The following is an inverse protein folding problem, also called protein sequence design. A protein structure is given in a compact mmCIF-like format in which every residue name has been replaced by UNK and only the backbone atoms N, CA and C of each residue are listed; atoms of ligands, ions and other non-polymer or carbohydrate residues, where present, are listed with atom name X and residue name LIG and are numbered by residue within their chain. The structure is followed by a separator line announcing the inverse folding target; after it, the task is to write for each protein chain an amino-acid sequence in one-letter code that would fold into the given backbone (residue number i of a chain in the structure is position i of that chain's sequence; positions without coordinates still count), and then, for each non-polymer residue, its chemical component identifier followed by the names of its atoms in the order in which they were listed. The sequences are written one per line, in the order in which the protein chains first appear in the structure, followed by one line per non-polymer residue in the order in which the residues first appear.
data_IF_032858265578
#
_entry.id   IF_032858265578
#
_cell.length_a   1.000
_cell.length_b   1.000
_cell.length_c   1.000
_cell.angle_alpha   90.00
_cell.angle_beta   90.00
_cell.angle_gamma   90.00
#
_symmetry.space_group_name_H-M   'P 1'
#
loop_
_entity.id
_entity.type
_entity.pdbx_description
1 polymer ?
#
# COMPACT_ATOMS: atom_id res chain seq x y z
N UNK A 1 -26.01 9.80 29.71
CA UNK A 1 -25.46 10.79 30.81
C UNK A 1 -24.22 10.98 31.17
N UNK A 2 -23.29 10.07 31.90
CA UNK A 2 -22.17 10.76 32.06
C UNK A 2 -21.01 11.62 30.88
N UNK A 3 -21.31 11.29 30.03
CA UNK A 3 -20.66 12.21 28.56
C UNK A 3 -20.88 13.60 28.47
N UNK A 4 -22.60 13.75 29.20
CA UNK A 4 -23.07 14.93 28.67
C UNK A 4 -22.74 15.97 29.73
N UNK A 5 -22.72 15.46 31.14
CA UNK A 5 -22.28 16.35 32.05
C UNK A 5 -20.41 16.31 32.07
N UNK A 6 -19.89 15.19 31.34
CA UNK A 6 -18.35 16.10 31.27
C UNK A 6 -18.61 17.14 30.44
N UNK A 7 -19.48 17.41 29.34
CA UNK A 7 -18.93 18.16 27.95
C UNK A 7 -19.81 19.67 29.02
N UNK A 8 -20.79 19.55 29.49
CA UNK A 8 -21.18 20.89 30.49
C UNK A 8 -20.42 21.37 31.26
N UNK A 9 -19.08 20.44 31.81
CA UNK A 9 -18.32 20.71 32.89
C UNK A 9 -17.50 21.52 31.96
N UNK A 10 -17.43 21.19 30.66
CA UNK A 10 -15.87 22.19 29.68
C UNK A 10 -16.34 23.62 29.22
N UNK A 11 -17.97 23.87 29.23
CA UNK A 11 -18.59 24.56 28.91
C UNK A 11 -18.69 26.20 30.15
N UNK A 12 -17.95 27.49 29.71
CA UNK A 12 -18.05 29.08 30.67
C UNK A 12 -19.88 28.99 30.66
N UNK A 13 -19.90 28.75 32.29
CA UNK A 13 -21.41 29.42 32.65
C UNK A 13 -21.08 31.14 32.72
N UNK A 14 -21.74 32.08 31.77
CA UNK A 14 -22.69 33.33 32.28
C UNK A 14 -23.96 33.61 32.01
N UNK A 15 -24.49 34.11 33.29
CA UNK A 15 -25.48 34.00 34.34
C UNK A 15 -26.54 32.81 33.79
N UNK A 16 -27.24 32.79 33.02
CA UNK A 16 -28.06 31.63 32.78
C UNK A 16 -27.90 30.71 31.38
N UNK A 17 -26.77 31.13 30.65
CA UNK A 17 -26.44 30.79 29.82
C UNK A 17 -25.03 29.81 29.61
N UNK A 18 -25.18 28.99 29.10
CA UNK A 18 -23.88 28.14 28.66
C UNK A 18 -22.93 28.51 27.74
N UNK A 19 -21.93 28.85 27.45
CA UNK A 19 -20.92 29.04 26.24
C UNK A 19 -20.12 27.94 26.12
N UNK A 20 -19.83 27.51 24.90
CA UNK A 20 -19.18 26.44 24.11
C UNK A 20 -18.29 27.04 23.43
N UNK A 21 -17.23 27.15 23.14
CA UNK A 21 -16.20 27.18 21.83
C UNK A 21 -15.68 25.91 21.44
N UNK A 22 -15.76 25.47 20.45
CA UNK A 22 -15.95 24.37 19.45
C UNK A 22 -15.26 24.44 18.14
N UNK A 23 -14.52 23.58 17.15
CA UNK A 23 -13.94 23.57 16.36
C UNK A 23 -15.26 22.71 15.55
N UNK A 24 -15.68 23.32 14.42
CA UNK A 24 -16.75 22.24 13.35
C UNK A 24 -16.11 22.50 12.19
N UNK A 25 -15.80 21.52 11.46
CA UNK A 25 -15.47 21.53 9.93
C UNK A 25 -16.51 22.89 9.21
N UNK A 26 -16.15 23.39 8.61
CA UNK A 26 -16.55 24.58 7.58
C UNK A 26 -17.71 24.46 6.95
N UNK A 27 -17.53 22.89 6.27
CA UNK A 27 -18.99 21.79 5.35
C UNK A 27 -20.18 21.76 6.29
N UNK A 28 -19.79 21.31 7.31
CA UNK A 28 -21.19 21.16 8.29
C UNK A 28 -21.74 21.84 9.52
N UNK A 29 -20.63 23.16 9.09
CA UNK A 29 -21.64 24.43 9.98
C UNK A 29 -23.36 24.60 9.58
N UNK A 30 -23.75 24.24 8.60
CA UNK A 30 -25.06 24.33 8.33
C UNK A 30 -26.38 23.41 9.10
N UNK A 31 -25.05 21.53 9.13
CA UNK A 31 -25.87 20.89 10.06
C UNK A 31 -25.77 21.21 11.33
N UNK A 32 -25.07 21.78 11.60
CA UNK A 32 -24.71 22.40 13.43
C UNK A 32 -26.10 23.15 13.21
N UNK A 33 -26.20 24.68 12.74
CA UNK A 33 -27.21 25.39 12.90
C UNK A 33 -28.44 25.16 12.73
N UNK A 34 -28.70 23.84 11.94
CA UNK A 34 -29.73 23.06 12.07
C UNK A 34 -30.23 22.30 13.47
N UNK A 35 -29.31 21.67 13.73
CA UNK A 35 -29.76 21.14 15.15
C UNK A 35 -29.71 21.88 15.94
N UNK A 36 -28.94 23.15 15.96
CA UNK A 36 -29.56 23.96 17.56
C UNK A 36 -30.67 24.54 16.94
N UNK A 37 -31.24 24.96 15.84
CA UNK A 37 -32.62 25.33 15.76
C UNK A 37 -33.86 24.26 16.17
N UNK A 38 -33.37 23.21 15.80
CA UNK A 38 -34.27 21.41 16.30
C UNK A 38 -34.38 21.83 17.92
N UNK A 39 -32.84 21.72 18.69
CA UNK A 39 -33.25 21.43 19.56
C UNK A 39 -33.73 22.89 20.78
N UNK A 40 -33.68 24.08 20.26
CA UNK A 40 -34.28 25.25 20.45
C UNK A 40 -35.83 24.93 20.65
N UNK A 41 -36.49 24.54 19.81
CA UNK A 41 -37.60 24.36 19.07
C UNK A 41 -38.55 22.99 19.99
N UNK A 42 -37.65 22.24 20.59
CA UNK A 42 -38.40 20.89 20.75
C UNK A 42 -38.24 21.32 22.53
N UNK A 43 -37.20 22.77 23.13
CA UNK A 43 -36.90 22.62 24.21
C UNK A 43 -38.09 23.40 24.93
N UNK A 44 -38.90 24.21 24.28
CA UNK A 44 -40.26 25.24 24.22
C UNK A 44 -39.81 26.28 25.46
N UNK A 45 -38.42 26.01 25.53
CA UNK A 45 -37.89 27.27 26.33
C UNK A 45 -37.56 28.66 25.08
N UNK A 46 -38.29 29.78 25.38
CA UNK A 46 -37.94 31.02 24.77
C UNK A 46 -36.69 31.44 24.47
N UNK A 47 -35.59 30.94 24.69
CA UNK A 47 -34.03 31.22 24.24
C UNK A 47 -34.04 30.81 23.09
N UNK A 48 -33.48 31.31 22.02
CA UNK A 48 -32.59 30.96 20.91
C UNK A 48 -31.41 30.30 20.73
N UNK A 49 -30.81 29.49 20.46
CA UNK A 49 -29.62 28.81 20.31
C UNK A 49 -29.05 29.69 19.14
N UNK A 50 -28.01 30.28 19.55
CA UNK A 50 -27.17 30.50 18.36
C UNK A 50 -25.52 30.03 18.35
N UNK A 51 -24.91 30.02 17.31
CA UNK A 51 -23.67 30.18 17.12
C UNK A 51 -22.89 30.97 15.94
N UNK A 52 -21.85 31.82 16.86
CA UNK A 52 -21.07 32.44 15.81
C UNK A 52 -19.57 32.22 15.43
N UNK A 53 -18.91 32.93 14.72
CA UNK A 53 -17.48 32.47 14.12
C UNK A 53 -16.76 33.67 14.63
N UNK A 54 -16.03 32.60 16.11
CA UNK A 54 -15.11 33.20 16.13
C UNK A 54 -13.53 33.26 15.66
N UNK A 55 -12.84 34.60 15.35
CA UNK A 55 -11.82 34.36 14.72
C UNK A 55 -10.78 33.68 15.79
N UNK A 56 -9.60 32.55 15.66
CA UNK A 56 -8.85 32.02 16.60
C UNK A 56 -7.56 32.56 15.82
N UNK A 57 -6.19 32.81 16.90
CA UNK A 57 -4.64 32.53 16.51
C UNK A 57 -4.58 31.05 16.40
N UNK A 58 -4.77 30.33 17.09
CA UNK A 58 -4.24 28.94 17.14
C UNK A 58 -4.64 27.97 16.18
N UNK A 59 -4.10 27.02 15.61
CA UNK A 59 -4.12 26.52 14.37
C UNK A 59 -4.94 25.45 14.86
N UNK A 60 -6.15 25.50 13.82
CA UNK A 60 -7.48 24.21 14.17
C UNK A 60 -6.99 22.61 13.59
N UNK A 61 -7.52 22.10 14.53
CA UNK A 61 -7.53 20.38 14.63
C UNK A 61 -7.63 20.07 13.06
N UNK A 62 -6.38 19.29 12.32
CA UNK A 62 -6.97 18.20 10.86
C UNK A 62 -7.73 17.37 11.23
N UNK A 63 -8.30 17.63 10.24
CA UNK A 63 -9.79 16.61 9.65
C UNK A 63 -9.40 15.68 8.62
N UNK A 64 -9.47 14.60 8.90
CA UNK A 64 -9.41 13.94 7.16
C UNK A 64 -10.55 12.77 7.01
N UNK A 65 -11.38 13.03 6.07
CA UNK A 65 -12.29 12.40 5.70
C UNK A 65 -12.24 11.20 5.44
N UNK A 66 -12.07 9.93 6.29
CA UNK A 66 -11.84 8.40 5.55
C UNK A 66 -12.79 7.60 4.81
N UNK A 67 -12.71 7.10 4.26
CA UNK A 67 -13.50 6.07 3.74
C UNK A 67 -13.12 4.90 4.17
N UNK A 68 -14.04 3.00 3.96
CA UNK A 68 -13.77 2.35 4.33
C UNK A 68 -12.40 1.69 3.52
N UNK A 69 -12.24 2.16 2.07
CA UNK A 69 -10.90 1.85 1.96
C UNK A 69 -9.58 2.08 2.87
N UNK A 70 -9.74 3.85 2.61
CA UNK A 70 -9.06 4.64 2.74
C UNK A 70 -8.48 4.84 4.27
N UNK A 71 -9.01 4.49 5.33
CA UNK A 71 -9.35 4.16 6.91
C UNK A 71 -8.00 3.54 7.35
N UNK A 72 -7.84 2.52 6.81
CA UNK A 72 -6.79 1.30 6.93
C UNK A 72 -5.25 2.24 6.99
N UNK A 73 -5.28 2.57 5.36
CA UNK A 73 -3.77 3.48 5.41
C UNK A 73 -3.82 4.70 6.08
N UNK A 74 -4.95 5.89 6.42
CA UNK A 74 -4.72 7.05 7.01
C UNK A 74 -3.77 6.56 8.67
N UNK A 75 -4.75 5.21 9.39
CA UNK A 75 -4.89 5.39 10.70
C UNK A 75 -2.49 4.71 10.87
N UNK A 76 -2.31 3.88 9.79
CA UNK A 76 -0.85 3.33 9.76
C UNK A 76 0.01 4.98 9.49
N UNK A 77 -0.42 5.96 8.75
CA UNK A 77 0.15 7.40 8.50
C UNK A 77 -0.02 7.81 9.79
N UNK A 78 -1.04 8.08 10.11
CA UNK A 78 -2.08 8.75 11.68
C UNK A 78 -0.34 8.23 12.90
N UNK A 79 -0.43 6.94 12.62
CA UNK A 79 0.68 6.10 14.12
C UNK A 79 1.99 6.95 14.31
N UNK A 80 2.94 7.44 13.15
CA UNK A 80 3.93 8.22 13.02
C UNK A 80 4.04 9.42 13.17
N UNK A 81 2.29 10.26 12.97
CA UNK A 81 1.84 11.15 13.46
C UNK A 81 1.09 11.70 12.51
N UNK A 82 -0.12 12.76 12.92
CA UNK A 82 -1.12 13.82 12.90
C UNK A 82 0.12 14.85 12.01
N UNK A 83 -1.05 15.29 11.27
CA UNK A 83 -0.20 16.17 10.10
C UNK A 83 -0.82 17.46 10.61
N UNK A 84 -0.19 18.18 10.05
CA UNK A 84 -0.47 19.63 10.19
C UNK A 84 -1.85 19.83 9.52
N UNK A 85 -2.03 21.23 10.17
CA UNK A 85 -3.62 21.85 9.20
C UNK A 85 -3.13 22.26 7.90
N UNK A 86 -4.16 21.92 6.75
CA UNK A 86 -3.96 21.76 5.53
C UNK A 86 -2.23 21.51 4.83
N UNK A 87 -2.16 20.74 6.20
CA UNK A 87 -0.93 19.87 5.06
C UNK A 87 -1.26 18.71 3.95
N UNK A 88 -0.85 18.47 2.93
CA UNK A 88 -0.78 17.40 2.08
C UNK A 88 -0.75 16.18 3.03
N UNK A 89 -1.48 15.36 2.47
CA UNK A 89 -1.92 14.12 3.41
C UNK A 89 -0.76 13.33 3.01
N UNK A 90 -0.04 12.37 3.31
CA UNK A 90 0.79 11.58 3.06
C UNK A 90 0.16 10.23 2.59
N UNK A 91 -1.01 9.76 3.31
CA UNK A 91 -1.44 8.58 3.31
C UNK A 91 -2.18 8.35 1.61
N UNK A 92 -2.38 9.52 1.00
CA UNK A 92 -2.99 9.01 -0.69
C UNK A 92 -1.60 8.26 -1.06
N UNK A 93 -0.57 9.15 -1.54
CA UNK A 93 -0.14 7.70 -2.36
C UNK A 93 0.97 6.76 -1.48
N UNK A 94 0.42 6.93 0.02
CA UNK A 94 0.76 5.43 0.74
C UNK A 94 0.25 4.18 0.46
N UNK A 95 -1.05 4.39 -0.05
CA UNK A 95 -2.13 3.73 -0.26
C UNK A 95 -1.81 2.74 -1.41
N UNK A 96 -0.98 3.16 -2.50
CA UNK A 96 0.11 2.29 -3.78
C UNK A 96 1.75 1.92 -3.19
N UNK A 97 2.34 3.11 -2.83
CA UNK A 97 3.71 2.97 -2.60
C UNK A 97 3.64 2.01 -1.66
N UNK A 98 3.08 2.13 -0.60
CA UNK A 98 3.20 1.15 0.67
C UNK A 98 3.02 -0.46 -0.06
N UNK A 99 2.09 -1.28 -0.53
CA UNK A 99 1.84 -2.49 -0.63
C UNK A 99 3.03 -2.47 -1.91
N UNK A 100 3.10 -1.61 -2.98
CA UNK A 100 4.25 -2.15 -4.00
C UNK A 100 5.61 -2.32 -3.38
N UNK A 101 5.90 -1.58 -2.24
CA UNK A 101 7.09 -1.47 -1.79
C UNK A 101 7.65 -2.64 -1.11
N UNK A 102 6.24 -3.14 -0.41
CA UNK A 102 6.21 -4.72 0.18
C UNK A 102 6.29 -5.88 -0.46
N UNK A 103 5.81 -5.64 -2.23
CA UNK A 103 5.87 -6.44 -3.23
C UNK A 103 7.02 -7.16 -3.61
N UNK A 104 7.67 -5.15 -4.05
CA UNK A 104 9.47 -5.85 -4.28
C UNK A 104 10.17 -6.52 -3.69
N UNK A 105 10.05 -6.55 -1.97
CA UNK A 105 10.80 -7.43 -0.81
C UNK A 105 9.92 -8.86 -1.13
N UNK A 106 8.74 -8.93 -1.06
CA UNK A 106 7.78 -10.49 -1.06
C UNK A 106 7.23 -10.89 -2.39
N UNK A 107 8.49 -10.55 -3.43
CA UNK A 107 7.98 -10.89 -5.22
C UNK A 107 8.16 -12.51 -5.28
N UNK A 108 6.91 -12.64 -4.88
CA UNK A 108 6.83 -14.27 -5.30
C UNK A 108 5.09 -14.72 -5.66
N UNK A 109 5.22 -15.72 -6.84
CA UNK A 109 3.82 -15.47 -7.18
C UNK A 109 2.67 -16.34 -6.30
N UNK A 110 3.14 -17.55 -5.63
CA UNK A 110 2.65 -18.64 -5.20
C UNK A 110 2.42 -17.80 -3.56
N UNK A 111 2.92 -17.28 -2.73
CA UNK A 111 2.78 -16.68 -1.61
C UNK A 111 1.75 -15.45 -1.90
N UNK A 112 2.05 -14.82 -3.04
CA UNK A 112 1.16 -13.73 -2.93
C UNK A 112 -0.15 -14.26 -3.37
N UNK A 113 -0.53 -14.94 -4.35
CA UNK A 113 -1.80 -15.49 -4.28
C UNK A 113 -2.54 -16.39 -2.66
N UNK A 114 -1.73 -16.57 -1.81
CA UNK A 114 -1.86 -17.35 -0.70
C UNK A 114 -2.57 -16.14 0.09
N UNK A 115 -1.89 -15.18 0.22
CA UNK A 115 -2.12 -13.69 0.53
C UNK A 115 -3.49 -13.01 0.46
N UNK A 116 -3.15 -12.53 -1.17
CA UNK A 116 -4.55 -12.51 -1.87
C UNK A 116 -5.85 -12.91 -1.54
N UNK A 117 -5.82 -14.13 -1.36
CA UNK A 117 -6.76 -15.28 -1.46
C UNK A 117 -7.49 -14.82 0.00
N UNK A 118 -6.48 -14.92 0.50
CA UNK A 118 -6.92 -14.86 2.40
C UNK A 118 -7.45 -13.10 2.52
N UNK A 119 -6.85 -12.29 1.93
CA UNK A 119 -7.39 -10.93 2.41
C UNK A 119 -8.86 -10.92 1.63
N UNK A 120 -8.75 -11.36 0.20
CA UNK A 120 -10.10 -11.81 -0.54
C UNK A 120 -11.21 -12.16 0.26
N UNK A 121 -10.91 -13.20 0.86
CA UNK A 121 -11.89 -13.78 1.88
C UNK A 121 -12.57 -12.81 3.07
N UNK A 122 -11.11 -12.30 3.91
CA UNK A 122 -11.57 -10.80 4.50
C UNK A 122 -12.58 -9.76 4.06
N UNK A 123 -12.29 -9.44 2.98
CA UNK A 123 -12.86 -8.10 2.05
C UNK A 123 -14.83 -9.13 1.76
N UNK A 124 -14.34 -10.43 1.43
CA UNK A 124 -15.75 -10.81 1.13
C UNK A 124 -16.48 -11.03 2.58
N UNK A 125 -16.05 -11.16 3.31
CA UNK A 125 -16.54 -11.30 4.15
C UNK A 125 -17.17 -10.39 5.49
N UNK A 126 -17.06 -9.10 4.80
CA UNK A 126 -16.89 -7.77 5.30
C UNK A 126 -18.28 -7.53 6.29
N UNK A 127 -19.35 -8.51 5.72
CA UNK A 127 -20.53 -7.97 6.38
C UNK A 127 -20.96 -9.15 7.67
N UNK A 128 -20.03 -10.07 8.05
CA UNK A 128 -20.28 -11.08 8.46
C UNK A 128 -19.97 -10.67 10.38
N UNK A 129 -21.10 -10.67 10.93
CA UNK A 129 -20.75 -9.94 12.57
C UNK A 129 -19.70 -10.76 13.15
N UNK A 130 -19.70 -12.13 12.77
CA UNK A 130 -18.56 -12.71 13.95
C UNK A 130 -17.19 -12.42 12.99
N UNK A 131 -16.74 -11.58 12.01
CA UNK A 131 -15.78 -11.62 11.70
C UNK A 131 -15.54 -9.61 12.34
N UNK A 132 -16.46 -9.08 12.61
CA UNK A 132 -16.09 -7.70 12.78
C UNK A 132 -16.01 -7.62 14.18
N UNK A 133 -17.14 -8.32 15.09
CA UNK A 133 -16.79 -8.61 16.44
C UNK A 133 -15.62 -10.02 17.05
N UNK A 134 -15.10 -10.12 16.62
CA UNK A 134 -13.65 -11.00 16.48
C UNK A 134 -13.10 -10.26 17.88
N UNK A 135 -12.53 -11.20 19.06
CA UNK A 135 -12.30 -10.41 20.35
C UNK A 135 -10.73 -10.83 20.21
N UNK A 136 -10.09 -11.68 19.13
CA UNK A 136 -9.08 -11.48 19.54
C UNK A 136 -7.96 -10.18 18.74
N UNK A 137 -7.10 -9.41 19.24
CA UNK A 137 -6.96 -8.54 18.83
C UNK A 137 -5.82 -7.87 17.48
N UNK A 138 -5.22 -9.39 17.71
CA UNK A 138 -4.17 -9.59 16.10
C UNK A 138 -5.59 -9.60 15.46
N UNK A 139 -6.39 -10.58 15.29
CA UNK A 139 -7.60 -11.15 13.72
C UNK A 139 -7.94 -9.34 13.92
N UNK A 140 -8.46 -8.47 14.61
CA UNK A 140 -8.68 -7.21 14.80
C UNK A 140 -8.41 -6.10 13.66
N UNK A 141 -6.88 -6.45 14.11
CA UNK A 141 -6.11 -5.53 13.56
C UNK A 141 -5.57 -6.30 11.44
N UNK A 142 -5.75 -7.06 11.63
CA UNK A 142 -5.65 -7.84 10.09
C UNK A 142 -7.10 -7.24 9.48
N UNK A 143 -8.34 -7.52 10.14
CA UNK A 143 -9.52 -7.20 9.44
C UNK A 143 -9.69 -5.60 9.14
N UNK A 144 -8.96 -4.74 10.00
CA UNK A 144 -9.07 -3.40 9.77
C UNK A 144 -8.14 -2.55 8.10
N UNK A 145 -7.05 -4.01 8.71
CA UNK A 145 -6.20 -3.79 7.18
C UNK A 145 -6.01 -4.21 5.94
N UNK A 146 -7.20 -5.25 5.94
CA UNK A 146 -8.06 -6.16 5.06
C UNK A 146 -7.87 -5.49 3.59
N UNK A 147 -8.10 -4.68 3.12
CA UNK A 147 -8.04 -3.95 1.82
C UNK A 147 -6.15 -3.19 1.40
N UNK A 148 -5.14 -3.15 2.55
CA UNK A 148 -3.82 -3.13 2.41
C UNK A 148 -3.51 -4.31 2.47
N UNK A 149 -3.78 -5.38 3.22
CA UNK A 149 -3.32 -7.37 2.88
C UNK A 149 -3.71 -7.19 1.54
N UNK A 150 -5.24 -6.67 0.42
CA UNK A 150 -5.11 -7.45 -0.62
C UNK A 150 -4.43 -6.60 -1.75
N UNK A 151 -4.21 -5.72 -1.29
CA UNK A 151 -3.47 -4.81 -2.35
C UNK A 151 -1.40 -5.37 -2.36
N UNK A 152 -1.34 -5.64 -1.13
CA UNK A 152 0.32 -5.96 -0.42
C UNK A 152 0.24 -7.33 -2.01
N UNK A 153 -0.96 -8.47 -1.48
CA UNK A 153 -0.97 -9.39 -2.23
C UNK A 153 -1.02 -9.02 -3.68
N UNK A 154 -1.85 -8.59 -4.14
CA UNK A 154 -1.98 -7.90 -5.75
C UNK A 154 -0.81 -7.65 -5.82
N UNK A 155 0.15 -7.23 -5.77
CA UNK A 155 1.43 -6.00 -6.18
C UNK A 155 2.34 -7.60 -5.91
N UNK A 156 2.46 -8.57 -4.71
CA UNK A 156 3.36 -9.51 -4.79
C UNK A 156 3.03 -10.33 -5.62
N UNK A 157 1.69 -10.39 -6.43
CA UNK A 157 1.55 -11.54 -7.52
C UNK A 157 2.19 -10.95 -8.80
N UNK A 158 2.16 -9.82 -9.29
CA UNK A 158 2.48 -9.07 -9.68
C UNK A 158 4.05 -9.42 -10.31
N UNK A 159 4.99 -8.60 -8.79
CA UNK A 159 6.15 -8.72 -8.77
C UNK A 159 6.87 -9.83 -8.74
N UNK A 160 6.08 -10.88 -8.04
CA UNK A 160 6.58 -12.39 -8.23
C UNK A 160 6.90 -12.72 -9.82
N UNK A 161 5.89 -12.36 -11.01
CA UNK A 161 6.21 -12.48 -12.32
C UNK A 161 6.98 -11.56 -13.00
N UNK A 162 7.22 -10.74 -12.67
CA UNK A 162 8.54 -9.65 -12.75
C UNK A 162 9.64 -10.95 -12.64
N UNK A 163 9.79 -10.74 -11.44
CA UNK A 163 10.58 -11.71 -11.05
C UNK A 163 10.91 -13.65 -11.95
N UNK A 164 9.84 -14.02 -12.04
CA UNK A 164 9.42 -15.08 -12.79
C UNK A 164 9.48 -16.16 -11.46
N UNK A 165 9.07 -16.14 -10.27
CA UNK A 165 9.44 -16.66 -9.17
C UNK A 165 8.33 -17.41 -8.65
N UNK A 166 7.56 -18.62 -8.76
CA UNK A 166 6.80 -19.04 -8.19
C UNK A 166 6.90 -20.68 -7.37
N UNK A 167 6.95 -19.87 -6.07
CA UNK A 167 7.61 -21.33 -4.89
C UNK A 167 8.68 -21.68 -5.20
N UNK A 168 9.62 -20.46 -5.79
CA UNK A 168 11.41 -20.97 -5.74
C UNK A 168 11.65 -22.09 -7.05
N UNK A 169 10.60 -21.61 -8.19
CA UNK A 169 10.10 -22.20 -9.41
C UNK A 169 10.31 -21.19 -10.27
N UNK A 170 10.76 -21.42 -11.43
CA UNK A 170 10.65 -20.50 -12.63
C UNK A 170 9.25 -20.86 -13.78
N UNK A 171 8.69 -20.02 -14.14
CA UNK A 171 7.35 -20.56 -15.05
C UNK A 171 8.27 -20.06 -16.54
N UNK A 172 8.10 -21.21 -17.37
CA UNK A 172 8.43 -20.86 -18.89
C UNK A 172 7.14 -20.40 -19.18
N UNK A 173 6.63 -19.07 -19.34
CA UNK A 173 5.62 -18.45 -20.44
C UNK A 173 5.89 -17.98 -21.33
N UNK A 174 7.08 -17.77 -21.76
CA UNK A 174 7.45 -17.63 -22.71
C UNK A 174 8.56 -18.25 -23.40
N UNK A 175 9.28 -18.57 -24.70
CA UNK A 175 10.51 -19.11 -25.06
C UNK A 175 11.56 -18.38 -24.89
N UNK A 176 12.44 -18.67 -24.09
CA UNK A 176 13.67 -18.40 -23.52
C UNK A 176 14.70 -17.88 -24.81
N UNK A 177 14.97 -16.55 -24.46
CA UNK A 177 15.88 -16.08 -25.23
C UNK A 177 16.71 -16.68 -25.51
N UNK A 178 17.64 -17.86 -24.56
CA UNK A 178 18.69 -18.88 -24.79
C UNK A 178 18.27 -19.49 -25.69
N UNK A 179 19.09 -20.12 -26.56
CA UNK A 179 19.15 -21.46 -27.51
C UNK A 179 20.37 -22.23 -26.69
N UNK A 180 20.55 -23.28 -26.33
CA UNK A 180 21.69 -24.03 -26.29
C UNK A 180 21.84 -24.98 -27.64
N UNK A 181 20.90 -24.97 -28.64
CA UNK A 181 21.29 -26.12 -29.32
C UNK A 181 22.05 -25.40 -30.59
N UNK A 182 22.59 -24.01 -30.72
CA UNK A 182 23.59 -23.35 -31.42
C UNK A 182 24.48 -23.54 -31.18
N UNK A 183 24.96 -23.96 -29.73
CA UNK A 183 26.28 -25.21 -29.56
C UNK A 183 26.59 -25.56 -30.07
N UNK A 184 25.21 -26.90 -30.18
CA UNK A 184 25.79 -28.27 -30.33
C UNK A 184 25.76 -28.80 -31.85
N UNK A 185 25.45 -27.52 -32.32
CA UNK A 185 25.45 -27.59 -33.70
C UNK A 185 27.05 -27.64 -34.78
N UNK A 186 28.01 -26.56 -33.85
CA UNK A 186 29.15 -26.57 -34.67
C UNK A 186 30.14 -27.72 -34.36
N UNK A 187 29.77 -28.40 -33.21
CA UNK A 187 30.19 -29.94 -33.81
C UNK A 187 29.57 -31.19 -34.22
N UNK A 188 29.61 -31.84 -35.37
CA UNK A 188 28.95 -32.40 -36.58
C UNK A 188 28.70 -33.91 -35.34
N UNK A 189 29.29 -34.21 -34.03
CA UNK A 189 28.67 -35.11 -33.22
C UNK A 189 27.97 -34.40 -31.60
N UNK A 190 26.39 -34.59 -32.01
CA UNK A 190 25.45 -33.85 -30.78
C UNK A 190 26.32 -34.44 -29.31
N UNK A 191 26.15 -36.07 -29.66
CA UNK A 191 26.59 -36.67 -28.48
C UNK A 191 28.28 -37.15 -27.96
N UNK A 192 28.66 -36.50 -28.70
CA UNK A 192 30.44 -36.58 -27.97
C UNK A 192 30.77 -35.17 -27.55
N UNK A 193 30.10 -34.01 -27.96
CA UNK A 193 29.96 -32.71 -27.30
C UNK A 193 29.30 -32.80 -25.86
N UNK A 194 28.01 -33.20 -25.23
CA UNK A 194 27.49 -33.52 -24.19
C UNK A 194 27.83 -34.54 -23.39
N UNK A 195 28.83 -35.66 -23.90
CA UNK A 195 29.52 -36.68 -23.04
C UNK A 195 31.05 -35.99 -22.44
N UNK A 196 31.75 -35.75 -24.09
CA UNK A 196 32.89 -34.98 -23.07
C UNK A 196 33.19 -33.50 -22.74
N UNK A 197 32.18 -32.49 -22.56
CA UNK A 197 32.11 -31.27 -21.82
C UNK A 197 31.67 -31.70 -20.53
N UNK A 198 32.33 -30.96 -19.54
CA UNK A 198 31.74 -30.66 -18.05
C UNK A 198 30.70 -30.19 -18.02
N UNK A 199 30.12 -30.62 -16.43
CA UNK A 199 28.72 -30.17 -16.22
C UNK A 199 28.33 -28.50 -16.33
N UNK A 200 29.49 -27.89 -16.42
CA UNK A 200 29.39 -26.79 -16.08
C UNK A 200 29.85 -25.17 -17.54
N UNK A 201 30.37 -25.94 -18.47
CA UNK A 201 30.51 -24.85 -19.31
C UNK A 201 29.56 -23.54 -20.10
N UNK A 202 29.94 -22.30 -19.85
CA UNK A 202 29.22 -21.27 -19.80
C UNK A 202 28.58 -21.20 -21.38
N UNK A 203 27.76 -20.93 -21.29
CA UNK A 203 27.53 -20.27 -22.93
C UNK A 203 27.65 -18.85 -22.74
N UNK A 204 28.26 -19.06 -23.85
CA UNK A 204 28.90 -17.51 -24.58
C UNK A 204 28.05 -16.88 -25.74
N UNK A 205 27.68 -16.08 -24.89
CA UNK A 205 26.45 -14.80 -25.88
C UNK A 205 27.19 -14.19 -26.99
N UNK A 206 28.34 -13.88 -27.39
CA UNK A 206 29.07 -13.52 -28.36
C UNK A 206 28.74 -14.69 -29.71
N UNK A 207 28.41 -16.03 -29.49
CA UNK A 207 28.61 -17.14 -30.46
C UNK A 207 26.76 -16.69 -31.42
N UNK A 208 26.61 -16.51 -32.56
CA UNK A 208 25.49 -16.62 -33.46
C UNK A 208 24.45 -17.61 -32.79
N UNK A 209 23.22 -16.62 -32.40
CA UNK A 209 22.33 -17.92 -32.35
C UNK A 209 22.64 -18.44 -30.87
N UNK A 210 23.27 -18.21 -29.60
CA UNK A 210 23.30 -18.70 -28.68
C UNK A 210 22.15 -17.80 -27.66
N UNK A 211 22.00 -16.24 -27.95
CA UNK A 211 21.24 -15.60 -27.55
C UNK A 211 20.54 -14.84 -28.65
N UNK A 212 19.22 -15.36 -28.72
CA UNK A 212 18.48 -14.70 -30.15
C UNK A 212 17.83 -13.49 -29.19
N UNK A 213 17.23 -13.40 -28.16
CA UNK A 213 16.77 -11.98 -27.63
C UNK A 213 16.38 -11.67 -26.39
N UNK A 214 16.16 -10.70 -26.25
CA UNK A 214 15.42 -10.33 -24.28
C UNK A 214 14.02 -11.24 -24.04
N UNK A 215 13.93 -11.80 -23.09
CA UNK A 215 12.80 -12.24 -22.37
C UNK A 215 11.44 -11.32 -22.58
N UNK A 216 10.52 -11.51 -23.11
CA UNK A 216 9.21 -10.72 -23.21
C UNK A 216 8.67 -9.39 -21.63
N UNK A 217 8.87 -10.68 -20.73
CA UNK A 217 8.29 -10.31 -19.33
C UNK A 217 9.27 -10.99 -18.38
N UNK A 218 9.45 -10.19 -17.41
CA UNK A 218 10.42 -10.58 -15.97
C UNK A 218 11.48 -10.94 -16.40
N UNK A 219 11.94 -12.11 -15.63
CA UNK A 219 13.77 -12.85 -15.58
C UNK A 219 13.27 -14.18 -16.82
N UNK A 220 14.28 -14.23 -17.68
CA UNK A 220 13.84 -15.65 -18.17
C UNK A 220 14.57 -17.18 -17.78
N UNK A 221 12.96 -17.76 -17.70
CA UNK A 221 13.45 -19.12 -16.98
C UNK A 221 14.99 -19.66 -16.78
N UNK A 222 15.49 -19.53 -17.33
CA UNK A 222 16.92 -20.15 -18.11
C UNK A 222 17.74 -19.73 -17.16
N UNK A 223 17.59 -18.29 -16.31
CA UNK A 223 18.41 -18.47 -15.00
C UNK A 223 18.26 -19.03 -13.66
N UNK A 224 16.85 -20.01 -13.76
CA UNK A 224 16.43 -20.39 -12.91
C UNK A 224 17.19 -22.14 -12.37
N UNK A 225 17.81 -21.92 -13.49
CA UNK A 225 18.69 -23.24 -13.62
C UNK A 225 20.17 -23.13 -13.87
N UNK A 226 20.84 -22.08 -14.03
CA UNK A 226 22.16 -21.68 -14.03
C UNK A 226 22.82 -21.65 -12.58
N UNK A 227 24.08 -22.08 -12.65
CA UNK A 227 24.39 -21.90 -11.42
C UNK A 227 24.96 -20.27 -10.77
N UNK A 228 25.32 -19.64 -11.90
CA UNK A 228 25.39 -18.27 -11.69
C UNK A 228 23.89 -17.08 -11.50
N UNK A 229 23.05 -18.26 -11.35
CA UNK A 229 22.18 -17.35 -11.27
C UNK A 229 22.40 -15.98 -10.10
N UNK A 230 22.63 -16.55 -8.80
CA UNK A 230 22.78 -15.51 -7.39
C UNK A 230 23.76 -14.41 -8.06
N UNK A 231 24.78 -14.35 -8.91
CA UNK A 231 25.57 -12.85 -9.22
C UNK A 231 24.83 -12.10 -9.79
N UNK A 232 23.65 -12.84 -11.03
CA UNK A 232 23.42 -12.22 -12.19
C UNK A 232 22.05 -11.30 -11.35
N UNK A 233 20.92 -11.85 -10.21
CA UNK A 233 19.81 -11.72 -9.63
C UNK A 233 20.14 -10.60 -8.87
N UNK A 234 21.53 -10.87 -7.89
CA UNK A 234 22.08 -9.35 -6.88
C UNK A 234 22.40 -8.86 -8.02
N UNK A 235 22.62 -8.46 -8.41
CA UNK A 235 23.06 -7.33 -9.25
C UNK A 235 22.02 -6.80 -9.78
N UNK A 236 21.19 -7.82 -10.42
CA UNK A 236 19.80 -6.87 -10.98
C UNK A 236 18.97 -6.04 -9.39
N UNK A 237 18.73 -6.91 -8.57
CA UNK A 237 17.97 -6.72 -7.68
C UNK A 237 18.46 -5.01 -6.58
N UNK A 238 19.98 -5.19 -6.88
CA UNK A 238 20.76 -4.10 -6.04
C UNK A 238 20.29 -2.99 -7.19
N UNK A 239 20.51 -3.26 -8.36
CA UNK A 239 20.14 -1.67 -8.98
C UNK A 239 19.07 -1.50 -9.32
N UNK A 240 18.03 -2.24 -9.14
CA UNK A 240 16.64 -1.76 -9.21
C UNK A 240 16.52 -0.81 -7.94
N UNK A 241 16.67 -1.79 -6.82
CA UNK A 241 16.27 -0.89 -5.17
C UNK A 241 17.06 0.34 -5.49
N UNK A 242 18.06 0.58 -5.56
CA UNK A 242 18.90 1.71 -6.30
C UNK A 242 18.03 3.36 -6.81
N UNK A 243 17.01 2.12 -7.91
CA UNK A 243 16.44 3.67 -8.96
C UNK A 243 14.99 3.65 -7.98
N UNK A 244 14.52 2.55 -7.35
CA UNK A 244 13.21 3.10 -6.90
C UNK A 244 13.16 3.59 -5.56
N UNK A 245 14.59 3.52 -5.13
CA UNK A 245 14.81 4.48 -3.81
C UNK A 245 15.19 5.99 -3.79
N UNK A 246 15.59 6.48 -5.39
CA UNK A 246 16.03 6.99 -5.67
C UNK A 246 14.25 7.87 -5.99
N UNK A 247 14.11 7.31 -7.06
CA UNK A 247 12.59 7.30 -7.75
C UNK A 247 11.23 8.69 -6.37
N UNK A 248 11.40 7.44 -5.16
CA UNK A 248 10.64 7.52 -3.94
C UNK A 248 10.52 8.97 -3.29
N UNK A 249 12.20 8.75 -3.14
CA UNK A 249 12.18 9.73 -1.94
C UNK A 249 12.60 11.40 -3.12
N UNK A 250 12.71 11.31 -4.15
CA UNK A 250 12.60 12.49 -4.92
C UNK A 250 11.09 12.95 -5.68
N UNK A 251 9.97 12.14 -5.17
CA UNK A 251 8.92 12.21 -5.35
C UNK A 251 8.55 13.35 -3.80
N UNK A 252 8.70 12.52 -3.08
CA UNK A 252 8.35 13.17 -1.66
C UNK A 252 9.37 14.28 -1.47
N UNK A 253 10.28 14.52 -1.86
CA UNK A 253 10.92 16.17 -2.13
C UNK A 253 9.76 17.25 -2.91
N UNK A 254 9.55 16.53 -3.90
CA UNK A 254 8.56 17.56 -5.15
C UNK A 254 6.99 17.72 -4.24
N UNK A 255 6.50 16.66 -3.16
CA UNK A 255 5.46 17.21 -2.45
C UNK A 255 5.69 18.42 -1.70
N UNK A 256 6.34 18.30 -0.90
CA UNK A 256 7.14 19.37 0.05
C UNK A 256 6.82 21.00 -0.93
N UNK A 257 6.95 21.12 -1.97
CA UNK A 257 6.80 22.16 -3.20
C UNK A 257 5.52 22.57 -2.93
N UNK A 258 4.54 21.72 -2.59
CA UNK A 258 2.60 21.84 -2.74
C UNK A 258 2.62 22.72 -1.15
N UNK A 259 3.35 22.33 -0.28
CA UNK A 259 3.23 22.89 1.30
C UNK A 259 3.69 23.85 1.23
N UNK A 260 4.66 24.76 0.27
CA UNK A 260 5.10 25.87 0.38
C UNK A 260 4.45 27.06 -0.57
N UNK A 261 3.37 26.54 -1.69
CA UNK A 261 2.54 27.39 -2.34
C UNK A 261 1.79 27.18 -2.03
#
# INVERSE_FOLDING_TARGET
MKHIYLILNLCSVRERCLIGEVWCPVNDLPVLQGALARASEDSGGGGESFCHRIPCSVSPPTLIRTNKFTAGFQEIVDSYGVASYQEVNPALYTIITFPFLFAVMFGDVGHGILMFLFALWLVLGEDDPKLKRSENEIFSMCFGGRYLILLMGAFSVYTGFVYNECFSRATSIFPSGWNVTSMAYDNNDLHKAFKAKSPVDPLNPNMTGVFIGVYPFGIDPIWSLASNKLTFLNSFKMKMSVILGVFHMAFGVCLSIFNFV
#
